data_IF_758747361251
#
_entry.id   IF_758747361251
#
_cell.length_a   1.000
_cell.length_b   1.000
_cell.length_c   1.000
_cell.angle_alpha   90.00
_cell.angle_beta   90.00
_cell.angle_gamma   90.00
#
_symmetry.space_group_name_H-M   'P 1'
#
loop_
_entity.id
_entity.type
_entity.pdbx_description
1 polymer ?
#
# COMPACT_ATOMS: atom_id res chain seq x y z
N UNK A 1 0.06 -8.46 7.40
CA UNK A 1 -0.40 -7.30 8.82
C UNK A 1 -1.30 -6.88 8.50
N UNK A 2 -1.58 -5.44 7.63
CA UNK A 2 -2.72 -4.79 7.01
C UNK A 2 -4.55 -5.29 6.65
N UNK A 3 -3.77 -6.69 6.06
CA UNK A 3 -4.92 -7.30 5.54
C UNK A 3 -5.73 -8.70 5.96
N UNK A 4 -4.60 -9.00 6.84
CA UNK A 4 -4.73 -10.13 7.84
C UNK A 4 -5.19 -10.09 8.90
N UNK A 5 -5.24 -8.31 9.32
CA UNK A 5 -5.93 -7.83 10.88
C UNK A 5 -7.24 -7.35 10.14
N UNK A 6 -7.44 -7.29 8.77
CA UNK A 6 -9.10 -6.03 8.18
C UNK A 6 -8.75 -4.91 9.06
N UNK A 7 -7.69 -3.92 9.07
CA UNK A 7 -7.28 -3.11 9.21
C UNK A 7 -7.20 -1.94 8.55
N UNK A 8 -9.13 -1.00 8.47
CA UNK A 8 -9.23 0.00 7.65
C UNK A 8 -8.38 1.20 7.61
N UNK A 9 -7.82 1.61 8.57
CA UNK A 9 -7.12 3.02 8.96
C UNK A 9 -6.00 2.92 9.54
N UNK A 10 -4.47 3.26 8.76
CA UNK A 10 -3.40 3.15 9.31
C UNK A 10 -2.98 5.16 9.78
N UNK A 11 -2.51 5.22 10.82
CA UNK A 11 -1.92 6.76 11.23
C UNK A 11 -0.58 6.77 11.27
N UNK A 12 0.25 7.45 10.39
CA UNK A 12 1.38 7.84 10.11
C UNK A 12 1.52 9.02 11.44
N UNK A 13 2.55 8.73 12.25
CA UNK A 13 2.87 10.02 12.76
C UNK A 13 4.24 10.39 12.51
N UNK A 14 4.74 10.17 11.65
CA UNK A 14 5.90 10.66 11.39
C UNK A 14 6.22 11.14 9.86
N UNK A 15 7.05 11.78 8.96
CA UNK A 15 7.43 12.24 7.73
C UNK A 15 8.27 10.59 7.45
N UNK A 16 8.59 11.09 5.73
CA UNK A 16 9.26 10.18 5.47
C UNK A 16 10.76 10.00 5.33
N UNK A 17 11.30 11.91 5.79
CA UNK A 17 11.85 12.22 6.16
C UNK A 17 12.40 13.26 6.95
N UNK A 18 13.02 13.59 8.20
CA UNK A 18 13.00 14.61 9.23
C UNK A 18 14.16 15.15 9.47
N UNK A 19 15.11 16.78 9.31
CA UNK A 19 16.06 16.78 9.03
C UNK A 19 17.47 15.67 8.60
N UNK A 20 17.36 15.41 7.52
CA UNK A 20 18.07 14.86 6.19
C UNK A 20 17.85 13.51 7.22
N UNK A 21 16.89 12.79 7.85
CA UNK A 21 17.33 11.63 8.58
C UNK A 21 16.55 10.91 7.57
N UNK A 22 16.66 9.83 7.32
CA UNK A 22 15.05 8.40 6.86
C UNK A 22 14.63 8.04 7.75
N UNK A 23 13.73 8.51 8.18
CA UNK A 23 12.46 7.22 9.73
C UNK A 23 11.59 6.52 8.79
N UNK A 24 11.37 6.88 7.63
CA UNK A 24 10.07 5.76 7.05
C UNK A 24 10.24 5.88 5.63
N UNK A 25 10.94 4.69 5.09
CA UNK A 25 10.58 4.23 3.08
C UNK A 25 8.90 4.69 3.05
N UNK A 26 8.40 4.98 1.80
CA UNK A 26 7.66 5.05 1.15
C UNK A 26 7.03 3.60 0.70
N UNK A 27 6.25 3.39 1.61
CA UNK A 27 5.71 1.57 1.30
C UNK A 27 4.12 1.92 0.19
N UNK A 28 3.40 2.98 -0.13
CA UNK A 28 2.27 3.27 -0.94
C UNK A 28 2.26 4.11 -1.87
N UNK A 29 1.45 3.68 -3.27
CA UNK A 29 2.12 4.67 -4.36
C UNK A 29 2.03 5.67 -4.19
N UNK A 30 2.86 6.34 -5.18
CA UNK A 30 3.38 7.94 -5.08
C UNK A 30 2.36 9.00 -5.85
N UNK A 31 1.27 8.55 -6.56
CA UNK A 31 0.83 9.38 -7.29
C UNK A 31 -1.07 8.82 -7.36
N UNK A 32 -2.05 9.95 -7.09
CA UNK A 32 -3.19 9.57 -7.63
C UNK A 32 -3.37 8.41 -9.02
N UNK A 33 -4.68 7.45 -8.69
CA UNK A 33 -4.52 6.60 -9.95
C UNK A 33 -3.67 5.94 -9.99
N UNK A 34 -2.48 6.10 -9.40
CA UNK A 34 -1.25 4.79 -9.95
C UNK A 34 -1.49 3.73 -8.91
N UNK A 35 -1.35 2.11 -9.46
CA UNK A 35 -1.86 0.74 -8.62
C UNK A 35 0.28 0.17 -8.45
N UNK A 36 0.32 -0.25 -6.99
CA UNK A 36 1.92 -1.18 -6.76
C UNK A 36 1.09 -2.24 -6.69
N UNK A 37 1.57 -2.83 -6.44
CA UNK A 37 1.83 -4.66 -6.63
C UNK A 37 2.79 -5.25 -5.03
N UNK A 38 2.18 -5.51 -4.11
CA UNK A 38 3.02 -5.86 -2.94
C UNK A 38 2.36 -7.17 -2.86
N UNK A 39 3.09 -7.75 -3.56
CA UNK A 39 3.01 -9.63 -3.55
C UNK A 39 1.54 -9.81 -4.86
N UNK A 40 0.71 -10.53 -3.20
CA UNK A 40 -0.33 -10.82 -3.65
C UNK A 40 -1.66 -9.55 -3.24
N UNK A 41 -0.82 -8.63 -3.22
CA UNK A 41 -1.37 -7.52 -2.95
C UNK A 41 -1.61 -6.60 -3.93
N UNK A 42 -2.91 -5.77 -4.69
CA UNK A 42 -2.41 -4.43 -5.06
C UNK A 42 -2.86 -3.16 -4.70
N UNK A 43 -2.21 -2.21 -4.55
CA UNK A 43 -2.92 -1.17 -3.96
C UNK A 43 -3.15 -0.19 -4.61
N UNK A 44 -4.05 0.81 -4.69
CA UNK A 44 -4.43 1.64 -5.57
C UNK A 44 -4.25 2.95 -4.87
N UNK A 45 -3.83 3.84 -4.63
CA UNK A 45 -3.79 5.33 -4.36
C UNK A 45 -4.73 6.28 -4.28
N UNK A 46 -6.36 6.10 -4.23
CA UNK A 46 -7.34 6.78 -5.06
C UNK A 46 -7.71 8.33 -4.53
N UNK A 47 -7.29 9.01 -3.72
CA UNK A 47 -7.50 10.06 -3.30
C UNK A 47 -6.34 10.25 -2.13
N UNK A 48 -5.99 11.92 -2.24
CA UNK A 48 -5.06 12.72 -1.38
C UNK A 48 -5.55 13.84 -0.98
N UNK A 49 -5.97 14.11 -0.07
CA UNK A 49 -6.57 15.50 0.77
C UNK A 49 -5.17 15.95 1.63
N UNK A 50 -4.52 17.09 0.86
CA UNK A 50 -3.38 18.04 2.20
C UNK A 50 -4.12 18.69 2.86
N UNK A 51 -4.13 18.50 4.34
CA UNK A 51 -4.31 19.79 5.35
C UNK A 51 -3.24 19.82 5.67
N UNK A 52 -3.91 21.12 6.95
CA UNK A 52 -2.87 22.24 7.37
C UNK A 52 -1.69 21.73 8.51
N UNK A 53 -2.42 20.29 8.84
CA UNK A 53 -1.57 19.84 9.76
C UNK A 53 -1.15 18.04 9.09
N UNK A 54 -2.18 17.69 8.40
CA UNK A 54 -1.82 16.30 8.13
C UNK A 54 -2.17 16.01 6.82
N UNK A 55 -1.58 14.79 6.65
CA UNK A 55 -2.31 14.29 4.88
C UNK A 55 -3.41 13.08 5.17
N UNK A 56 -4.59 13.38 4.34
CA UNK A 56 -5.54 12.18 4.48
C UNK A 56 -5.06 11.42 2.79
N UNK A 57 -5.34 9.90 3.10
CA UNK A 57 -4.67 9.52 1.88
C UNK A 57 -6.01 8.32 1.90
N UNK A 58 -6.36 7.98 1.03
CA UNK A 58 -7.76 7.34 0.36
C UNK A 58 -6.93 5.66 -0.31
N UNK A 59 -6.82 4.60 0.13
CA UNK A 59 -6.36 3.37 -0.67
C UNK A 59 -7.60 2.62 -0.90
N UNK A 60 -7.72 1.99 -2.34
CA UNK A 60 -8.11 0.98 -2.72
C UNK A 60 -7.27 -0.28 -2.34
N UNK A 61 -8.06 -1.42 -1.66
CA UNK A 61 -6.82 -2.71 -1.63
C UNK A 61 -7.51 -4.08 -2.28
N UNK A 62 -6.66 -4.77 -3.05
CA UNK A 62 -7.78 -5.45 -3.95
C UNK A 62 -6.00 -7.19 -4.13
N UNK A 63 -6.93 -7.79 -3.56
CA UNK A 63 -5.75 -9.31 -2.89
C UNK A 63 -6.08 -10.00 -4.15
N UNK A 64 -4.63 -10.43 -4.93
CA UNK A 64 -4.74 -10.61 -6.49
C UNK A 64 -4.63 -12.55 -5.77
N UNK A 65 -5.05 -13.13 -5.97
CA UNK A 65 -5.38 -14.40 -5.90
C UNK A 65 -5.00 -15.41 -7.04
N UNK A 66 -5.43 -15.10 -7.91
CA UNK A 66 -5.18 -15.39 -9.09
C UNK A 66 -3.65 -15.88 -9.93
N UNK A 67 -2.48 -15.22 -9.83
CA UNK A 67 -1.34 -15.55 -10.10
C UNK A 67 -0.46 -16.92 -9.57
N UNK A 68 -1.06 -17.35 -7.67
CA UNK A 68 -0.58 -17.61 -7.28
C UNK A 68 -0.78 -19.55 -7.49
N UNK A 69 -2.33 -19.63 -7.92
CA UNK A 69 -2.89 -20.64 -8.00
C UNK A 69 -2.30 -21.46 -9.13
N UNK A 70 -1.70 -20.74 -10.50
CA UNK A 70 -1.47 -20.86 -12.02
C UNK A 70 -0.24 -20.97 -11.42
N UNK A 71 0.84 -20.45 -10.89
CA UNK A 71 2.37 -20.80 -10.44
C UNK A 71 2.25 -22.19 -9.71
N UNK A 72 1.84 -22.59 -8.63
CA UNK A 72 1.67 -23.93 -7.98
C UNK A 72 1.14 -24.77 -9.01
N UNK A 73 0.04 -24.52 -10.01
CA UNK A 73 -0.11 -25.22 -10.92
C UNK A 73 0.41 -26.16 -12.40
N UNK A 74 1.15 -24.93 -12.41
CA UNK A 74 2.53 -24.96 -13.21
C UNK A 74 3.90 -26.18 -12.97
N UNK A 75 4.48 -25.73 -11.49
CA UNK A 75 4.99 -26.13 -10.58
C UNK A 75 4.62 -27.54 -10.50
N UNK A 76 3.55 -27.90 -9.59
CA UNK A 76 3.43 -29.03 -9.58
C UNK A 76 2.87 -30.08 -10.77
N UNK A 77 3.22 -30.18 -11.57
CA UNK A 77 3.37 -30.77 -13.27
C UNK A 77 4.27 -31.00 -13.69
#
# INVERSE_FOLDING_TARGET
MCWEQGSTTLVMMTKLEERTRIKCDQYWPSRVSQTEAYNSMQVTLTDVQELATYTVRTFQLQKVIFLIFLQKFILDK
#
